data_IF_421106473512
#
_entry.id   IF_421106473512
#
_cell.length_a   1.000
_cell.length_b   1.000
_cell.length_c   1.000
_cell.angle_alpha   90.00
_cell.angle_beta   90.00
_cell.angle_gamma   90.00
#
_symmetry.space_group_name_H-M   'P 1'
#
loop_
_entity.id
_entity.type
_entity.pdbx_description
1 polymer ?
#
# COMPACT_ATOMS: atom_id res chain seq x y z
N UNK A 1 -31.89 58.61 -5.03
CA UNK A 1 -31.53 58.64 -3.46
C UNK A 1 -30.37 57.02 -3.80
N UNK A 2 -29.64 57.75 -3.56
CA UNK A 2 -28.25 56.27 -3.94
C UNK A 2 -28.13 55.55 -2.62
N UNK A 3 -28.09 54.10 -3.26
CA UNK A 3 -27.84 52.92 -2.16
C UNK A 3 -26.41 52.24 -2.73
N UNK A 4 -25.77 52.82 -1.26
CA UNK A 4 -24.51 52.79 -1.48
C UNK A 4 -23.57 51.13 -1.50
N UNK A 5 -23.09 50.77 -2.46
CA UNK A 5 -21.94 49.77 -2.86
C UNK A 5 -21.39 49.68 -1.04
N UNK A 6 -21.42 47.89 -0.45
CA UNK A 6 -20.53 47.61 0.70
C UNK A 6 -19.64 46.69 -0.41
N UNK A 7 -18.71 46.38 -1.00
CA UNK A 7 -17.90 45.48 -1.77
C UNK A 7 -16.33 45.42 -0.59
N UNK A 8 -16.95 43.70 -0.24
CA UNK A 8 -15.83 43.79 1.03
C UNK A 8 -15.26 42.59 0.13
N UNK A 9 -13.92 43.41 -0.41
CA UNK A 9 -12.61 42.84 -1.00
C UNK A 9 -11.94 41.68 0.38
N UNK A 10 -12.13 40.69 0.85
CA UNK A 10 -10.71 39.87 1.28
C UNK A 10 -9.95 39.53 0.60
N UNK A 11 -8.81 40.74 0.12
CA UNK A 11 -7.58 39.92 -0.06
C UNK A 11 -6.95 38.79 0.66
N UNK A 12 -6.93 37.66 -0.31
CA UNK A 12 -6.06 36.59 0.39
C UNK A 12 -4.68 36.73 0.18
N UNK A 13 -3.84 36.72 0.49
CA UNK A 13 -2.41 37.10 0.49
C UNK A 13 -1.88 35.57 0.17
N UNK A 14 -1.78 34.91 -0.44
CA UNK A 14 -0.88 33.61 -0.50
C UNK A 14 0.78 34.09 -0.50
N UNK A 15 0.95 33.58 0.34
CA UNK A 15 2.84 33.49 0.38
C UNK A 15 3.26 32.04 -0.18
N UNK A 16 3.30 32.26 -1.76
CA UNK A 16 3.81 31.39 -1.97
C UNK A 16 5.08 31.19 -1.27
N UNK A 17 5.21 29.59 -1.07
CA UNK A 17 6.66 29.20 -0.33
C UNK A 17 7.12 28.65 -2.09
N UNK A 18 8.06 29.63 -2.54
CA UNK A 18 9.21 29.05 -3.82
C UNK A 18 9.69 27.73 -2.97
N UNK A 19 9.08 26.70 -3.27
CA UNK A 19 10.08 24.93 -3.08
C UNK A 19 10.98 25.38 -4.18
N UNK A 20 12.48 25.97 -3.75
CA UNK A 20 13.20 25.62 -4.28
C UNK A 20 13.42 24.36 -5.18
N UNK A 21 13.09 23.76 -6.26
CA UNK A 21 13.19 22.21 -7.19
C UNK A 21 14.75 22.39 -7.39
N UNK A 22 15.37 21.40 -6.35
CA UNK A 22 16.71 20.80 -7.17
C UNK A 22 16.61 20.10 -7.86
N UNK A 23 17.13 20.85 -8.83
CA UNK A 23 17.16 19.62 -10.13
C UNK A 23 18.65 18.98 -9.93
N UNK A 24 18.30 18.01 -10.07
CA UNK A 24 19.00 16.55 -9.55
C UNK A 24 19.65 16.19 -11.14
N UNK A 25 21.33 16.31 -11.18
CA UNK A 25 22.14 15.87 -12.53
C UNK A 25 22.14 14.36 -12.26
N UNK A 26 21.94 13.70 -13.46
CA UNK A 26 21.55 12.17 -13.57
C UNK A 26 22.64 11.74 -14.19
N UNK A 27 23.00 10.48 -13.51
CA UNK A 27 24.33 9.69 -14.30
C UNK A 27 23.64 8.56 -14.63
N UNK A 28 24.35 7.92 -16.33
CA UNK A 28 23.85 6.91 -16.77
C UNK A 28 24.16 5.62 -16.43
N UNK A 29 23.25 5.62 -15.13
CA UNK A 29 23.85 4.31 -14.16
C UNK A 29 24.34 2.67 -15.16
N UNK A 30 23.83 2.28 -16.42
CA UNK A 30 23.47 1.20 -17.40
C UNK A 30 24.88 0.63 -17.70
N UNK A 31 26.28 1.34 -17.65
CA UNK A 31 27.51 0.89 -18.38
C UNK A 31 28.69 0.39 -17.08
N UNK A 32 27.96 0.79 -15.54
CA UNK A 32 29.19 0.69 -14.36
C UNK A 32 28.42 -0.50 -13.34
N UNK A 33 29.87 -1.33 -13.85
CA UNK A 33 29.79 -2.33 -12.72
C UNK A 33 29.65 -1.74 -11.28
N UNK A 34 30.19 -0.90 -11.04
CA UNK A 34 30.64 0.12 -9.99
C UNK A 34 28.94 -0.16 -9.29
N UNK A 35 27.58 0.25 -9.59
CA UNK A 35 26.20 0.20 -9.29
C UNK A 35 25.87 -1.36 -8.96
N UNK A 36 25.97 -2.19 -9.32
CA UNK A 36 25.80 -3.48 -8.99
C UNK A 36 26.32 -3.65 -7.62
N UNK A 37 27.74 -3.32 -7.67
CA UNK A 37 28.34 -3.35 -6.29
C UNK A 37 27.69 -2.63 -4.91
N UNK A 38 27.35 -1.53 -5.19
CA UNK A 38 26.34 -0.80 -4.00
C UNK A 38 25.19 -1.42 -2.97
N UNK A 39 25.81 -2.11 -1.95
CA UNK A 39 24.88 -2.53 -1.27
C UNK A 39 23.30 -1.98 -1.23
N UNK A 40 22.48 -2.68 -1.54
CA UNK A 40 20.69 -3.00 -1.57
C UNK A 40 21.05 -2.00 -0.02
N UNK A 41 20.41 -0.61 0.04
CA UNK A 41 20.12 0.12 1.41
C UNK A 41 18.78 -0.62 1.77
N UNK A 42 18.56 -0.92 3.05
CA UNK A 42 17.33 -1.35 3.84
C UNK A 42 16.77 -0.46 4.56
N UNK A 43 17.98 0.29 4.99
CA UNK A 43 17.55 2.37 5.34
C UNK A 43 16.75 3.31 4.29
N UNK A 44 16.80 4.27 5.02
CA UNK A 44 16.68 5.73 4.65
C UNK A 44 17.61 5.92 3.43
N UNK A 45 17.61 5.63 2.37
CA UNK A 45 17.56 6.36 1.13
C UNK A 45 17.74 7.77 0.81
N UNK A 46 18.46 9.08 0.96
CA UNK A 46 18.07 10.30 0.72
C UNK A 46 18.07 10.60 -0.49
N UNK A 47 17.36 10.36 -1.25
CA UNK A 47 17.30 9.92 -2.63
C UNK A 47 17.62 11.21 -3.40
N UNK A 48 18.57 11.62 -4.45
CA UNK A 48 18.96 12.85 -5.05
C UNK A 48 18.64 12.58 -6.60
N UNK A 49 18.76 11.29 -6.95
CA UNK A 49 18.65 10.82 -7.98
C UNK A 49 18.41 9.56 -8.27
N UNK A 50 17.93 9.36 -9.86
CA UNK A 50 17.47 8.31 -9.72
C UNK A 50 17.73 7.05 -11.04
N UNK A 51 18.12 6.18 -11.44
CA UNK A 51 18.75 5.56 -12.27
C UNK A 51 17.69 4.26 -12.75
N UNK A 52 18.26 3.89 -14.03
CA UNK A 52 17.75 2.69 -14.75
C UNK A 52 18.91 1.73 -14.12
N UNK A 53 19.17 0.27 -13.31
CA UNK A 53 19.55 -0.89 -13.50
C UNK A 53 18.83 -2.07 -13.92
N UNK A 54 19.28 -2.63 -15.24
CA UNK A 54 18.72 -3.24 -15.51
C UNK A 54 17.35 -3.48 -16.06
N UNK A 55 15.95 -4.35 -14.95
CA UNK A 55 15.00 -3.91 -15.27
C UNK A 55 14.26 -2.81 -13.89
N UNK A 56 15.34 -2.09 -13.25
CA UNK A 56 14.83 -1.44 -11.62
C UNK A 56 15.21 0.08 -12.26
N UNK A 57 14.34 0.51 -11.27
CA UNK A 57 14.45 1.80 -11.25
C UNK A 57 14.48 2.04 -10.01
N UNK A 58 15.80 2.45 -9.44
CA UNK A 58 16.45 2.98 -7.81
C UNK A 58 16.74 4.45 -7.90
N UNK A 59 16.64 4.62 -6.83
CA UNK A 59 17.09 6.22 -6.17
C UNK A 59 18.23 5.81 -5.62
N UNK A 60 19.10 6.46 -5.93
CA UNK A 60 20.38 7.01 -5.43
C UNK A 60 20.84 8.31 -4.77
N UNK A 61 22.09 8.25 -3.50
CA UNK A 61 21.59 9.15 -3.04
C UNK A 61 22.74 10.66 -3.49
N UNK A 62 23.42 10.31 -4.22
CA UNK A 62 24.57 11.21 -5.25
C UNK A 62 24.56 10.62 -6.53
N UNK A 63 24.59 11.42 -7.48
CA UNK A 63 24.51 10.90 -8.99
C UNK A 63 26.30 10.63 -9.24
N UNK A 64 27.31 10.95 -9.02
CA UNK A 64 28.67 11.24 -8.89
C UNK A 64 29.51 10.14 -8.12
N UNK A 65 28.98 9.61 -6.55
CA UNK A 65 29.26 8.51 -6.10
C UNK A 65 28.58 8.04 -5.24
N UNK A 66 27.86 6.74 -5.73
CA UNK A 66 26.45 6.97 -4.85
C UNK A 66 26.80 5.42 -4.07
N UNK A 67 26.67 5.99 -2.55
CA UNK A 67 26.64 5.29 -1.97
C UNK A 67 25.92 4.41 -1.29
N UNK A 68 24.34 4.58 -1.61
CA UNK A 68 23.22 4.04 -1.23
C UNK A 68 22.14 3.67 -2.69
N UNK A 69 21.44 2.44 -2.87
CA UNK A 69 20.60 2.09 -3.34
C UNK A 69 19.19 1.96 -2.76
N UNK A 70 17.91 2.31 -3.39
CA UNK A 70 16.46 2.08 -3.03
C UNK A 70 15.70 1.72 -4.41
N UNK A 71 15.07 0.40 -4.40
CA UNK A 71 14.55 0.43 -5.90
C UNK A 71 13.15 0.94 -5.14
N UNK A 72 12.41 1.45 -6.18
CA UNK A 72 11.11 2.19 -6.09
C UNK A 72 10.11 1.72 -6.38
N UNK A 73 9.20 1.63 -5.77
CA UNK A 73 7.57 1.30 -5.99
C UNK A 73 6.91 2.26 -6.34
N UNK A 74 6.06 1.98 -7.56
CA UNK A 74 5.26 3.62 -8.06
C UNK A 74 5.22 3.39 -9.47
N UNK A 75 4.67 4.18 -9.98
CA UNK A 75 4.73 4.48 -11.56
C UNK A 75 5.53 6.09 -11.84
N UNK A 76 6.28 5.64 -12.79
CA UNK A 76 7.23 7.07 -13.17
C UNK A 76 7.11 6.78 -14.95
N UNK A 77 6.86 8.64 -15.22
CA UNK A 77 7.36 8.74 -16.51
C UNK A 77 9.19 8.74 -16.74
N UNK A 78 9.87 7.90 -17.63
CA UNK A 78 11.15 7.53 -18.16
C UNK A 78 11.48 8.21 -19.64
N UNK A 79 12.33 8.70 -19.71
CA UNK A 79 13.16 9.25 -20.70
C UNK A 79 13.91 8.15 -21.28
N UNK A 80 13.93 7.19 -22.21
CA UNK A 80 14.74 6.17 -22.17
C UNK A 80 16.05 6.46 -22.88
N UNK A 81 16.26 7.19 -23.69
CA UNK A 81 17.15 7.82 -24.26
C UNK A 81 17.95 8.32 -23.14
N UNK A 82 17.78 9.31 -22.35
CA UNK A 82 18.44 10.04 -21.36
C UNK A 82 18.80 9.45 -19.84
N UNK A 83 18.26 8.47 -19.42
CA UNK A 83 18.04 7.38 -18.75
C UNK A 83 17.73 7.95 -17.24
N UNK A 84 16.80 9.07 -17.64
CA UNK A 84 15.88 9.82 -16.15
C UNK A 84 14.90 9.71 -16.43
N UNK A 85 14.25 9.95 -14.67
CA UNK A 85 12.63 10.13 -14.75
C UNK A 85 12.41 11.22 -14.76
N UNK A 86 11.85 11.68 -15.52
CA UNK A 86 10.51 12.51 -16.39
C UNK A 86 10.04 13.37 -14.93
N UNK A 87 10.12 14.52 -14.34
CA UNK A 87 9.77 15.30 -13.16
C UNK A 87 8.38 16.06 -14.20
N UNK A 88 7.21 15.70 -14.03
CA UNK A 88 6.16 15.92 -15.02
C UNK A 88 5.66 17.22 -13.76
N UNK A 89 6.34 17.77 -13.02
CA UNK A 89 6.01 19.39 -12.52
C UNK A 89 6.13 20.05 -13.51
N UNK A 90 7.57 20.26 -14.39
CA UNK A 90 8.50 21.00 -15.11
C UNK A 90 7.61 20.48 -16.78
N UNK A 91 7.71 21.47 -17.07
CA UNK A 91 7.72 21.39 -18.89
C UNK A 91 8.39 20.72 -19.39
N UNK A 92 7.74 19.81 -20.01
CA UNK A 92 8.76 18.42 -20.89
C UNK A 92 9.08 18.37 -22.46
N UNK A 93 8.60 20.05 -22.31
CA UNK A 93 8.53 20.25 -24.22
C UNK A 93 10.30 19.89 -24.67
N UNK A 94 11.24 20.06 -24.03
CA UNK A 94 12.78 19.62 -24.45
C UNK A 94 12.93 18.45 -24.69
N UNK A 95 11.98 17.39 -24.08
CA UNK A 95 12.02 15.71 -24.53
C UNK A 95 11.23 15.35 -26.14
N UNK A 96 11.88 14.26 -26.16
CA UNK A 96 11.19 14.21 -27.70
C UNK A 96 10.53 12.27 -26.86
N UNK A 97 9.32 13.12 -27.46
CA UNK A 97 8.05 12.25 -27.03
C UNK A 97 8.01 10.80 -27.18
N UNK A 98 8.51 10.49 -28.34
CA UNK A 98 8.58 8.98 -28.54
C UNK A 98 9.95 8.05 -27.97
N UNK A 99 10.67 9.04 -26.97
CA UNK A 99 11.76 8.76 -26.22
C UNK A 99 11.10 8.34 -24.62
N UNK A 100 9.85 8.73 -24.29
CA UNK A 100 9.22 8.88 -23.08
C UNK A 100 8.57 7.86 -22.78
N UNK A 101 8.54 7.02 -21.89
CA UNK A 101 7.61 5.84 -21.31
C UNK A 101 7.04 6.02 -20.32
N UNK A 102 5.82 5.23 -19.55
CA UNK A 102 6.06 4.78 -18.20
C UNK A 102 6.02 3.65 -17.54
N UNK A 103 6.81 3.39 -16.72
CA UNK A 103 7.40 2.34 -16.47
C UNK A 103 6.26 2.31 -14.85
N UNK A 104 6.03 1.24 -14.29
CA UNK A 104 5.34 0.25 -13.60
C UNK A 104 6.56 -0.25 -12.72
N UNK A 105 6.70 -0.14 -11.28
CA UNK A 105 7.56 -0.57 -10.58
C UNK A 105 6.54 -1.57 -9.06
N UNK A 106 7.24 -2.39 -8.67
CA UNK A 106 6.83 -3.00 -7.31
C UNK A 106 7.60 -3.33 -6.42
N UNK A 107 8.61 -2.23 -6.58
CA UNK A 107 10.28 -2.42 -5.68
C UNK A 107 11.46 -3.77 -6.21
N UNK A 108 10.96 -4.50 -6.65
CA UNK A 108 11.24 -5.64 -7.27
C UNK A 108 11.70 -5.72 -8.82
N UNK A 109 10.95 -5.62 -9.45
CA UNK A 109 10.61 -5.18 -10.81
C UNK A 109 10.28 -3.60 -11.37
N UNK A 110 10.71 -3.14 -12.61
CA UNK A 110 9.93 -2.13 -13.55
C UNK A 110 9.54 -2.51 -14.33
N UNK A 111 8.52 -2.52 -15.01
CA UNK A 111 8.10 -2.90 -16.66
C UNK A 111 7.52 -1.65 -16.92
N UNK A 112 8.01 -1.51 -18.19
CA UNK A 112 7.28 -0.90 -19.31
C UNK A 112 5.88 -0.99 -19.72
N UNK A 113 4.82 0.18 -19.24
CA UNK A 113 3.56 -0.03 -19.19
C UNK A 113 2.75 0.85 -20.07
N UNK A 114 1.42 0.62 -20.51
CA UNK A 114 0.82 2.11 -21.65
C UNK A 114 -0.12 2.65 -20.39
N UNK A 115 -0.55 3.74 -20.32
CA UNK A 115 -0.90 4.95 -19.60
C UNK A 115 -1.40 6.49 -20.42
N UNK A 116 -1.75 7.03 -19.50
CA UNK A 116 -2.00 8.84 -19.83
C UNK A 116 -1.03 9.27 -18.62
N UNK A 117 0.03 10.14 -19.08
CA UNK A 117 0.21 11.19 -17.95
C UNK A 117 -0.01 12.51 -18.46
N UNK A 118 -0.50 13.77 -17.21
CA UNK A 118 -0.42 15.13 -17.77
C UNK A 118 0.89 15.79 -17.42
N UNK A 119 1.09 16.66 -18.39
CA UNK A 119 2.25 18.03 -17.71
C UNK A 119 1.67 18.82 -18.15
N UNK A 120 1.66 19.62 -17.42
CA UNK A 120 1.17 21.39 -17.62
C UNK A 120 -0.50 20.66 -17.78
N UNK A 121 -1.04 21.51 -19.04
CA UNK A 121 -2.21 21.83 -19.56
C UNK A 121 -2.32 20.67 -20.24
N UNK A 122 -1.44 20.05 -21.02
CA UNK A 122 -1.71 18.51 -22.00
C UNK A 122 -1.89 17.27 -21.36
N UNK A 123 -2.22 16.37 -21.56
CA UNK A 123 -2.12 15.23 -21.45
C UNK A 123 -1.36 14.03 -23.00
N UNK A 124 -1.34 13.29 -22.34
CA UNK A 124 -0.32 12.23 -23.07
C UNK A 124 -0.73 10.83 -23.29
N UNK A 125 -0.70 10.38 -24.07
CA UNK A 125 -1.27 8.83 -23.66
C UNK A 125 0.60 7.86 -24.12
N UNK A 126 0.39 7.09 -23.38
CA UNK A 126 2.13 6.44 -23.67
C UNK A 126 1.50 4.70 -24.25
N UNK A 127 2.47 4.04 -25.18
CA UNK A 127 2.12 3.40 -25.46
C UNK A 127 3.21 2.17 -24.81
N UNK A 128 3.42 1.29 -24.87
CA UNK A 128 4.75 0.46 -24.13
C UNK A 128 5.69 0.15 -24.81
N UNK A 129 5.48 0.40 -26.31
CA UNK A 129 6.31 -0.16 -27.42
C UNK A 129 6.57 1.47 -28.09
N UNK A 130 5.99 2.19 -28.73
CA UNK A 130 6.27 3.17 -29.18
C UNK A 130 6.89 4.66 -28.55
N UNK A 131 6.54 4.74 -26.78
CA UNK A 131 6.74 6.16 -26.68
C UNK A 131 5.49 7.08 -26.36
N UNK A 132 5.74 8.16 -25.85
CA UNK A 132 4.27 9.39 -25.77
C UNK A 132 3.66 9.70 -27.07
N UNK A 133 2.85 9.82 -26.88
CA UNK A 133 2.21 10.77 -28.15
C UNK A 133 1.22 11.72 -27.38
N UNK A 134 1.06 13.10 -27.34
CA UNK A 134 0.32 13.60 -27.38
C UNK A 134 -0.99 13.58 -27.60
N UNK A 135 -2.18 13.50 -26.46
CA UNK A 135 -3.18 12.88 -26.93
C UNK A 135 -4.34 14.31 -27.63
N UNK A 136 -4.89 13.87 -28.86
CA UNK A 136 -6.03 14.50 -29.60
C UNK A 136 -6.99 13.84 -29.54
N UNK A 137 -8.44 14.63 -29.38
CA UNK A 137 -9.38 14.36 -29.03
C UNK A 137 -10.23 13.36 -28.69
N UNK A 138 -9.58 12.33 -29.25
CA UNK A 138 -10.09 10.93 -29.24
C UNK A 138 -10.70 10.32 -27.86
N UNK A 139 -9.63 10.59 -26.99
CA UNK A 139 -9.69 10.31 -25.44
C UNK A 139 -10.36 11.49 -24.87
N UNK A 140 -10.28 12.81 -25.04
CA UNK A 140 -10.82 13.84 -24.31
C UNK A 140 -12.33 14.25 -24.75
N UNK A 141 -12.86 13.85 -23.53
CA UNK A 141 -14.43 14.46 -23.62
C UNK A 141 -14.32 15.87 -23.19
N UNK A 142 -14.49 16.77 -24.23
CA UNK A 142 -14.98 17.94 -24.32
C UNK A 142 -16.18 18.37 -23.34
N UNK A 143 -17.12 17.57 -23.24
CA UNK A 143 -18.27 17.83 -21.96
C UNK A 143 -17.91 18.07 -20.75
N UNK A 144 -16.42 17.53 -20.47
CA UNK A 144 -15.57 17.81 -19.19
C UNK A 144 -16.88 16.91 -17.74
N UNK A 145 -17.54 16.17 -18.41
CA UNK A 145 -18.14 15.63 -17.15
C UNK A 145 -18.32 13.91 -17.86
N UNK A 146 -17.72 12.84 -16.92
CA UNK A 146 -17.34 11.94 -16.49
C UNK A 146 -19.18 11.00 -16.40
N UNK A 147 -20.19 11.76 -16.00
CA UNK A 147 -21.39 11.63 -15.30
C UNK A 147 -22.53 11.43 -16.37
N UNK A 148 -22.31 12.40 -17.39
CA UNK A 148 -23.10 11.85 -18.86
C UNK A 148 -22.72 10.48 -19.29
N UNK A 149 -23.56 9.22 -19.84
CA UNK A 149 -23.01 8.07 -19.95
C UNK A 149 -21.79 7.80 -19.43
N UNK A 150 -21.73 7.33 -17.87
CA UNK A 150 -20.45 7.39 -17.19
C UNK A 150 -19.66 5.61 -17.90
N UNK A 151 -20.78 5.01 -18.46
CA UNK A 151 -20.38 3.67 -19.31
C UNK A 151 -19.26 4.17 -20.01
N UNK A 152 -19.88 4.73 -21.27
CA UNK A 152 -19.04 5.23 -22.94
C UNK A 152 -17.93 5.88 -22.79
N UNK A 153 -17.72 6.66 -21.20
CA UNK A 153 -16.85 7.72 -21.00
C UNK A 153 -15.43 6.77 -20.20
N UNK A 154 -15.67 5.50 -20.01
CA UNK A 154 -14.73 4.83 -18.88
C UNK A 154 -13.30 4.67 -19.48
N UNK A 155 -12.24 5.29 -19.06
CA UNK A 155 -10.65 5.06 -19.85
C UNK A 155 -10.67 6.80 -20.66
N UNK A 156 -11.61 7.54 -20.78
CA UNK A 156 -11.88 8.78 -21.26
C UNK A 156 -11.18 9.70 -19.44
N UNK A 157 -10.62 10.73 -20.27
CA UNK A 157 -10.29 12.16 -20.01
C UNK A 157 -11.13 13.05 -19.84
N UNK A 158 -12.31 13.53 -19.39
CA UNK A 158 -12.83 14.73 -19.19
C UNK A 158 -12.17 16.40 -17.88
N UNK A 159 -11.62 16.97 -18.81
CA UNK A 159 -11.18 17.91 -17.68
C UNK A 159 -9.73 17.55 -17.28
N UNK A 160 -9.85 17.03 -16.39
CA UNK A 160 -8.52 17.10 -14.91
C UNK A 160 -9.20 15.80 -14.67
N UNK A 161 -10.09 14.63 -14.91
CA UNK A 161 -10.32 13.46 -14.57
C UNK A 161 -10.36 12.40 -15.63
N UNK A 162 -9.79 11.26 -14.79
CA UNK A 162 -9.97 10.06 -16.01
C UNK A 162 -11.43 9.23 -15.27
N UNK A 163 -12.17 9.71 -16.29
CA UNK A 163 -13.49 8.63 -16.63
C UNK A 163 -13.25 6.92 -15.72
N UNK A 164 -13.93 6.59 -14.39
CA UNK A 164 -13.76 5.07 -13.86
C UNK A 164 -15.32 4.83 -14.09
N UNK A 165 -15.99 4.97 -14.42
CA UNK A 165 -17.21 5.39 -13.60
C UNK A 165 -17.48 5.88 -12.89
N UNK A 166 -16.85 6.62 -12.19
CA UNK A 166 -16.76 7.70 -11.27
C UNK A 166 -15.65 9.06 -12.00
N UNK A 167 -15.59 9.77 -11.53
CA UNK A 167 -14.45 11.09 -11.81
C UNK A 167 -13.27 10.97 -10.77
N UNK A 168 -11.61 10.26 -11.20
CA UNK A 168 -10.63 10.05 -10.43
C UNK A 168 -9.77 11.17 -11.24
N UNK A 169 -8.87 12.36 -10.24
CA UNK A 169 -7.92 12.89 -10.51
C UNK A 169 -7.07 12.60 -10.44
N UNK A 170 -6.18 12.63 -11.62
CA UNK A 170 -4.39 12.40 -11.62
C UNK A 170 -3.82 12.72 -10.06
N UNK A 171 -4.37 13.81 -9.36
CA UNK A 171 -3.85 13.66 -8.14
C UNK A 171 -4.31 12.94 -6.73
N UNK A 172 -4.96 12.28 -7.26
CA UNK A 172 -5.22 10.72 -6.44
C UNK A 172 -3.94 10.78 -6.00
N UNK A 173 -3.98 9.80 -4.37
CA UNK A 173 -2.78 9.52 -3.84
C UNK A 173 -2.25 8.47 -4.02
N UNK A 174 -0.47 8.38 -4.59
CA UNK A 174 0.18 8.38 -5.07
C UNK A 174 0.41 6.63 -4.94
N UNK A 175 -0.01 5.43 -5.70
CA UNK A 175 0.24 3.99 -5.76
C UNK A 175 -1.49 3.42 -5.82
N UNK A 176 -2.31 3.86 -5.58
CA UNK A 176 -3.70 3.51 -5.51
C UNK A 176 -3.98 2.84 -6.73
N UNK A 177 -4.87 1.64 -6.67
CA UNK A 177 -5.01 0.98 -7.47
C UNK A 177 -6.56 0.64 -7.73
N UNK A 178 -6.90 1.34 -9.03
CA UNK A 178 -8.51 0.77 -9.17
C UNK A 178 -8.76 -0.49 -10.67
N UNK A 179 -10.27 -0.86 -10.41
CA UNK A 179 -10.96 -1.52 -11.30
C UNK A 179 -11.06 -1.10 -12.52
N UNK A 180 -11.29 -0.99 -13.57
CA UNK A 180 -11.86 -0.68 -14.77
C UNK A 180 -12.73 -1.36 -15.81
N UNK A 181 -13.61 -1.51 -16.53
CA UNK A 181 -13.77 -1.99 -17.67
C UNK A 181 -13.07 -1.79 -18.95
N UNK A 182 -12.32 -2.73 -19.88
CA UNK A 182 -11.44 -2.79 -20.75
C UNK A 182 -11.91 -1.68 -21.85
N UNK A 183 -12.33 -0.71 -22.68
CA UNK A 183 -12.49 -0.30 -23.73
C UNK A 183 -11.49 -0.82 -24.73
N UNK A 184 -12.01 -0.98 -25.97
CA UNK A 184 -11.05 -1.69 -27.38
C UNK A 184 -10.63 0.47 -27.44
N UNK A 185 -9.35 -0.29 -27.93
CA UNK A 185 -8.34 1.09 -28.72
C UNK A 185 -8.56 2.22 -27.31
N UNK A 186 -8.16 1.61 -26.11
CA UNK A 186 -7.87 2.73 -25.08
C UNK A 186 -5.95 2.69 -24.61
N UNK A 187 -6.03 3.44 -24.14
CA UNK A 187 -4.81 4.42 -23.60
C UNK A 187 -4.16 3.02 -22.63
N UNK A 188 -4.62 2.79 -21.93
CA UNK A 188 -4.21 1.09 -20.86
C UNK A 188 -3.84 -0.05 -21.88
N UNK A 189 -4.98 -0.39 -22.48
CA UNK A 189 -4.20 -2.18 -23.33
C UNK A 189 -4.24 -1.86 -24.82
N UNK A 190 -3.28 -0.56 -25.61
CA UNK A 190 -2.70 -0.30 -26.91
C UNK A 190 -3.57 -1.54 -28.18
N UNK A 191 -4.70 -1.61 -27.91
CA UNK A 191 -5.72 -1.57 -28.78
C UNK A 191 -6.32 -3.32 -28.78
N UNK A 192 -6.42 -4.34 -27.92
CA UNK A 192 -6.77 -5.32 -28.04
C UNK A 192 -8.25 -5.34 -27.69
N UNK A 193 -9.14 -5.77 -28.45
CA UNK A 193 -10.73 -5.74 -28.31
C UNK A 193 -11.20 -6.60 -27.23
N UNK A 194 -10.71 -6.72 -25.81
CA UNK A 194 -10.98 -7.49 -24.64
C UNK A 194 -12.04 -6.65 -23.78
N UNK A 195 -13.29 -5.74 -24.92
CA UNK A 195 -14.31 -4.84 -24.41
C UNK A 195 -14.73 -5.83 -22.99
N UNK A 196 -14.55 -6.87 -22.46
CA UNK A 196 -15.74 -7.15 -21.71
C UNK A 196 -14.97 -7.82 -20.79
N UNK A 197 -13.74 -7.41 -20.47
CA UNK A 197 -12.40 -7.77 -19.30
C UNK A 197 -12.24 -6.78 -18.37
N UNK A 198 -12.20 -7.12 -17.37
CA UNK A 198 -11.39 -6.34 -16.21
C UNK A 198 -10.21 -5.59 -16.43
N UNK A 199 -9.45 -4.49 -16.31
CA UNK A 199 -8.42 -4.53 -16.00
C UNK A 199 -8.15 -3.36 -14.58
N UNK A 200 -6.87 -3.52 -14.19
CA UNK A 200 -6.71 -2.65 -12.68
C UNK A 200 -5.07 -1.32 -13.74
N UNK A 201 -5.72 -0.29 -12.89
CA UNK A 201 -4.74 0.97 -13.32
C UNK A 201 -3.96 1.38 -11.97
N UNK A 202 -3.22 1.73 -12.15
CA UNK A 202 -2.25 2.38 -10.46
C UNK A 202 -2.14 4.15 -10.62
N UNK A 203 -2.16 4.28 -10.04
CA UNK A 203 -1.75 6.11 -10.29
C UNK A 203 -0.62 6.06 -9.23
N UNK A 204 0.16 7.07 -9.86
CA UNK A 204 0.54 8.00 -9.44
C UNK A 204 0.76 9.63 -9.74
N UNK A 205 1.49 10.49 -9.31
CA UNK A 205 1.70 11.93 -9.71
C UNK A 205 1.39 12.27 -11.04
N UNK A 206 0.17 12.72 -11.46
CA UNK A 206 0.19 13.33 -12.42
C UNK A 206 -0.04 12.16 -13.59
N UNK A 207 0.16 10.38 -12.94
CA UNK A 207 -0.21 9.51 -14.22
C UNK A 207 -0.96 8.49 -13.99
N UNK A 208 -1.54 8.21 -14.55
CA UNK A 208 -2.55 6.52 -14.41
C UNK A 208 -1.59 5.54 -15.85
N UNK A 209 -1.23 4.44 -15.08
CA UNK A 209 -0.27 3.49 -16.12
C UNK A 209 -1.62 2.15 -15.61
N UNK A 210 -1.59 1.28 -16.58
CA UNK A 210 -1.76 -0.33 -16.31
C UNK A 210 -0.99 -1.14 -15.64
N UNK A 211 -1.67 -1.70 -14.91
CA UNK A 211 -1.04 -2.02 -13.59
C UNK A 211 -0.23 -3.71 -14.22
N UNK A 212 0.50 -4.14 -15.07
CA UNK A 212 1.00 -5.04 -15.36
C UNK A 212 1.53 -5.57 -14.67
N UNK A 213 2.04 -5.13 -13.25
CA UNK A 213 2.71 -6.05 -12.51
C UNK A 213 1.97 -6.99 -11.22
N UNK A 214 0.47 -6.23 -11.40
CA UNK A 214 -0.84 -6.68 -10.86
C UNK A 214 -0.37 -8.28 -10.42
N UNK A 215 -0.40 -9.00 -8.78
CA UNK A 215 -0.40 -10.53 -8.99
C UNK A 215 -1.02 -10.99 -9.29
N UNK A 216 -1.20 -12.08 -9.40
CA UNK A 216 -1.96 -13.45 -9.03
C UNK A 216 -3.12 -13.80 -8.14
N UNK A 217 -3.87 -12.90 -7.56
CA UNK A 217 -3.96 -13.02 -6.71
C UNK A 217 -6.20 -12.22 -6.50
N UNK A 218 -6.17 -12.38 -5.63
CA UNK A 218 -7.97 -12.20 -4.93
C UNK A 218 -8.14 -10.62 -4.79
N UNK A 219 -8.86 -9.52 -4.86
CA UNK A 219 -8.89 -8.24 -4.62
C UNK A 219 -10.54 -7.83 -4.48
N UNK A 220 -10.69 -7.41 -3.29
CA UNK A 220 -11.99 -6.21 -3.42
C UNK A 220 -11.69 -5.10 -3.50
N UNK A 221 -12.87 -5.10 -3.92
CA UNK A 221 -13.46 -3.59 -4.94
C UNK A 221 -14.36 -2.91 -3.99
N UNK A 222 -13.81 -1.68 -3.85
CA UNK A 222 -14.96 -0.57 -3.22
C UNK A 222 -15.95 -0.28 -4.56
N UNK A 223 -17.32 -0.44 -5.07
CA UNK A 223 -17.83 -0.01 -5.64
C UNK A 223 -18.26 1.59 -6.10
N UNK A 224 -18.20 2.19 -5.30
CA UNK A 224 -18.52 3.84 -5.18
C UNK A 224 -17.11 4.15 -5.95
N UNK A 225 -15.99 3.83 -5.14
CA UNK A 225 -14.49 4.65 -5.78
C UNK A 225 -14.14 3.67 -7.05
N UNK A 226 -14.35 2.51 -6.87
CA UNK A 226 -13.63 1.34 -7.86
C UNK A 226 -12.26 1.22 -7.07
N UNK A 227 -11.93 1.45 -5.83
CA UNK A 227 -10.63 1.48 -5.47
C UNK A 227 -10.62 -0.07 -5.19
N UNK A 228 -9.04 -0.69 -5.81
CA UNK A 228 -8.88 -2.50 -5.34
C UNK A 228 -7.98 -2.16 -4.17
N UNK A 229 -8.36 -2.91 -3.29
CA UNK A 229 -8.13 -3.36 -2.26
C UNK A 229 -7.26 -4.70 -1.82
N UNK A 230 -6.22 -5.34 -1.36
CA UNK A 230 -6.19 -7.06 -1.03
C UNK A 230 -7.17 -7.83 -0.65
N UNK A 231 -7.23 -9.16 -0.66
CA UNK A 231 -8.51 -9.52 0.02
C UNK A 231 -8.32 -10.01 1.18
N UNK A 232 -9.51 -9.16 2.17
CA UNK A 232 -9.59 -9.19 3.84
C UNK A 232 -9.86 -10.50 3.93
N UNK A 233 -8.99 -10.68 5.11
CA UNK A 233 -8.77 -12.43 5.46
C UNK A 233 -9.90 -12.93 6.49
N UNK A 234 -11.17 -11.89 6.69
CA UNK A 234 -12.44 -11.67 7.37
C UNK A 234 -13.41 -11.19 6.14
N UNK A 235 -13.49 -11.82 4.99
CA UNK A 235 -14.79 -11.77 4.11
C UNK A 235 -15.85 -11.63 4.41
N UNK A 236 -16.42 -12.17 5.99
CA UNK A 236 -17.72 -12.39 6.30
C UNK A 236 -18.47 -11.30 7.41
N UNK A 237 -17.62 -10.45 8.19
CA UNK A 237 -17.76 -9.27 8.74
C UNK A 237 -18.16 -8.24 7.20
N UNK A 238 -19.33 -7.51 7.95
CA UNK A 238 -19.76 -6.72 6.83
C UNK A 238 -18.94 -5.28 6.10
N UNK A 239 -17.63 -5.78 5.69
CA UNK A 239 -17.03 -4.97 5.22
C UNK A 239 -17.23 -4.29 4.02
N UNK A 240 -16.58 -3.26 3.84
CA UNK A 240 -17.24 -2.25 2.56
C UNK A 240 -16.28 -2.72 1.10
N UNK A 241 -16.42 -4.48 1.00
CA UNK A 241 -16.08 -5.25 -0.30
C UNK A 241 -17.56 -5.34 -0.66
N UNK A 242 -17.70 -4.73 -1.96
CA UNK A 242 -19.23 -4.66 -2.44
C UNK A 242 -18.78 -5.52 -3.99
N UNK A 243 -17.43 -5.91 -4.27
CA UNK A 243 -17.77 -7.16 -5.32
C UNK A 243 -15.73 -7.53 -5.15
N UNK A 244 -15.57 -8.74 -5.33
CA UNK A 244 -14.24 -9.40 -5.97
C UNK A 244 -13.99 -9.87 -6.84
N UNK A 245 -12.50 -9.64 -7.64
CA UNK A 245 -12.24 -10.25 -8.67
C UNK A 245 -11.25 -10.55 -8.32
N UNK A 246 -10.79 -12.06 -9.01
CA UNK A 246 -9.83 -12.91 -9.68
C UNK A 246 -8.86 -12.09 -10.30
N UNK A 247 -7.77 -11.79 -10.22
CA UNK A 247 -7.21 -11.14 -11.64
C UNK A 247 -5.82 -12.43 -11.54
N UNK A 248 -5.55 -12.59 -13.24
CA UNK A 248 -4.70 -13.35 -13.68
C UNK A 248 -4.15 -13.14 -14.72
N UNK A 249 -2.85 -13.20 -15.10
CA UNK A 249 -2.23 -12.15 -16.44
C UNK A 249 -2.67 -10.96 -16.31
N UNK A 250 -3.00 -9.81 -15.12
CA UNK A 250 -3.13 -8.75 -15.34
C UNK A 250 -4.89 -8.29 -16.06
N UNK A 251 -5.25 -9.22 -15.85
CA UNK A 251 -7.01 -9.31 -15.99
C UNK A 251 -7.66 -9.96 -14.84
N UNK A 252 -8.81 -9.25 -14.50
CA UNK A 252 -9.41 -9.32 -13.58
C UNK A 252 -10.55 -9.72 -14.29
N UNK A 253 -11.43 -10.92 -13.57
CA UNK A 253 -12.91 -11.42 -13.66
C UNK A 253 -13.35 -11.69 -12.57
N UNK A 254 -14.53 -10.80 -12.49
CA UNK A 254 -15.51 -10.83 -11.45
C UNK A 254 -15.93 -12.26 -10.99
N UNK A 255 -15.68 -12.31 -9.77
CA UNK A 255 -16.16 -13.47 -9.50
C UNK A 255 -17.14 -13.42 -8.95
N UNK A 256 -18.35 -14.49 -9.14
CA UNK A 256 -19.55 -13.88 -8.74
C UNK A 256 -19.70 -15.17 -7.79
N UNK A 257 -19.02 -14.75 -6.34
CA UNK A 257 -19.30 -15.12 -5.52
C UNK A 257 -20.97 -15.20 -4.99
N UNK A 258 -21.88 -15.77 -5.61
CA UNK A 258 -22.99 -15.43 -4.98
C UNK A 258 -23.29 -15.94 -3.50
N UNK A 259 -22.39 -15.40 -2.34
CA UNK A 259 -22.23 -15.67 -1.37
C UNK A 259 -22.44 -17.26 -1.35
N UNK A 260 -20.95 -17.71 -1.52
CA UNK A 260 -21.09 -19.08 -0.89
C UNK A 260 -21.19 -19.21 0.50
N UNK A 261 -21.93 -19.76 1.15
CA UNK A 261 -22.89 -19.32 1.85
C UNK A 261 -22.14 -18.65 3.18
N UNK A 262 -22.57 -17.73 3.40
CA UNK A 262 -22.15 -16.97 5.11
C UNK A 262 -22.54 -17.78 5.88
N UNK A 263 -22.06 -18.57 6.20
CA UNK A 263 -22.76 -20.01 7.30
C UNK A 263 -22.82 -19.02 8.15
N UNK A 264 -24.20 -18.67 8.57
CA UNK A 264 -24.18 -17.70 9.85
C UNK A 264 -23.25 -18.20 11.05
N UNK A 265 -22.79 -16.32 10.90
CA UNK A 265 -21.21 -16.32 11.57
C UNK A 265 -20.59 -17.26 12.40
N UNK A 266 -19.86 -17.68 12.13
CA UNK A 266 -19.68 -19.38 12.72
C UNK A 266 -19.54 -18.96 14.56
N UNK A 267 -20.31 -19.64 15.08
CA UNK A 267 -20.65 -18.87 16.54
C UNK A 267 -19.17 -18.83 17.04
N UNK A 268 -19.01 -17.89 17.72
CA UNK A 268 -17.91 -17.09 18.65
C UNK A 268 -17.21 -18.64 19.27
N UNK A 269 -15.85 -18.44 18.78
CA UNK A 269 -15.12 -19.85 18.91
C UNK A 269 -15.37 -20.05 20.86
N UNK A 270 -15.23 -21.22 21.09
CA UNK A 270 -15.89 -21.10 22.54
C UNK A 270 -14.25 -22.11 23.18
N UNK A 271 -13.84 -21.84 23.86
CA UNK A 271 -12.93 -22.22 24.74
C UNK A 271 -13.13 -23.30 26.24
N UNK A 272 -14.53 -23.44 26.35
CA UNK A 272 -15.37 -24.17 27.49
C UNK A 272 -14.75 -25.62 27.33
N UNK A 273 -13.96 -25.75 28.86
CA UNK A 273 -13.47 -26.95 28.93
C UNK A 273 -13.66 -28.34 27.98
N UNK A 274 -12.25 -28.21 27.63
CA UNK A 274 -11.60 -30.21 27.48
C UNK A 274 -12.05 -30.04 25.96
N UNK A 275 -12.89 -29.21 24.87
CA UNK A 275 -12.93 -29.46 23.38
C UNK A 275 -13.18 -27.86 23.17
N UNK A 276 -12.42 -26.97 22.32
CA UNK A 276 -12.50 -26.06 21.24
C UNK A 276 -13.88 -26.47 20.24
N UNK A 277 -14.56 -25.47 20.08
CA UNK A 277 -15.74 -25.11 19.02
C UNK A 277 -15.33 -23.98 18.28
N UNK A 278 -15.64 -24.65 17.08
CA UNK A 278 -16.09 -23.03 15.88
C UNK A 278 -14.64 -22.43 15.86
N UNK A 279 -13.51 -22.32 16.37
CA UNK A 279 -12.33 -21.55 16.12
C UNK A 279 -11.60 -21.46 14.66
N UNK A 280 -10.90 -21.10 14.12
CA UNK A 280 -10.29 -21.05 13.07
C UNK A 280 -8.87 -20.78 13.36
N UNK A 281 -7.43 -21.50 12.44
CA UNK A 281 -6.40 -21.63 12.71
C UNK A 281 -5.66 -20.28 13.32
N UNK A 282 -5.18 -20.79 14.06
CA UNK A 282 -4.65 -18.87 15.15
C UNK A 282 -4.49 -19.04 16.75
N UNK A 283 -3.74 -17.49 16.82
CA UNK A 283 -3.85 -17.27 18.65
C UNK A 283 -5.36 -16.81 18.71
N UNK A 284 -5.96 -17.07 20.35
CA UNK A 284 -6.90 -16.47 20.64
C UNK A 284 -6.28 -16.06 22.23
N UNK A 285 -7.14 -15.13 23.04
CA UNK A 285 -6.97 -15.05 24.30
C UNK A 285 -8.07 -15.51 25.22
N UNK A 286 -7.71 -16.06 25.81
CA UNK A 286 -9.58 -16.42 26.87
C UNK A 286 -8.87 -15.62 27.83
N UNK A 287 -9.94 -14.71 28.26
CA UNK A 287 -10.15 -14.39 29.44
C UNK A 287 -9.94 -14.69 31.18
N UNK A 288 -8.98 -14.33 32.21
CA UNK A 288 -8.75 -14.48 33.09
C UNK A 288 -10.24 -14.89 34.23
N UNK A 289 -10.85 -13.61 33.95
CA UNK A 289 -12.02 -13.80 34.58
C UNK A 289 -13.71 -14.49 34.18
N UNK A 290 -12.86 -14.86 32.90
CA UNK A 290 -14.83 -15.41 32.17
C UNK A 290 -13.79 -16.71 31.22
N UNK A 291 -14.66 -18.03 30.88
CA UNK A 291 -14.29 -18.97 30.11
C UNK A 291 -14.63 -18.45 28.73
N UNK A 292 -14.77 -17.38 28.77
CA UNK A 292 -14.45 -16.51 27.35
C UNK A 292 -13.48 -16.24 26.90
N UNK A 293 -13.45 -15.83 25.04
CA UNK A 293 -12.33 -14.77 24.47
C UNK A 293 -12.66 -13.90 25.19
N UNK A 294 -11.33 -12.90 25.48
CA UNK A 294 -11.25 -11.78 25.88
C UNK A 294 -11.66 -10.77 25.11
N UNK A 295 -12.68 -9.41 25.51
CA UNK A 295 -13.49 -8.87 24.94
C UNK A 295 -13.20 -7.21 24.58
N UNK A 296 -12.30 -6.78 25.47
CA UNK A 296 -11.96 -5.86 26.63
C UNK A 296 -10.45 -5.47 26.26
N UNK A 297 -10.12 -4.00 25.72
CA UNK A 297 -8.72 -3.68 25.99
C UNK A 297 -8.14 -3.76 26.84
N UNK A 298 -6.66 -4.40 27.37
CA UNK A 298 -6.43 -4.20 28.39
C UNK A 298 -6.92 -5.82 29.39
N UNK A 299 -7.99 -6.08 28.77
CA UNK A 299 -8.09 -7.63 29.28
C UNK A 299 -7.01 -8.64 29.26
N UNK A 300 -6.56 -8.81 30.21
CA UNK A 300 -5.75 -10.02 30.98
C UNK A 300 -6.22 -11.55 30.21
N UNK A 301 -5.38 -12.15 30.03
CA UNK A 301 -6.18 -13.45 29.42
C UNK A 301 -4.77 -14.81 29.45
N UNK A 302 -5.41 -15.80 29.09
CA UNK A 302 -4.65 -16.48 28.42
C UNK A 302 -4.28 -17.24 26.95
N UNK A 303 -2.91 -17.28 26.31
CA UNK A 303 -3.09 -17.43 25.31
C UNK A 303 -3.10 -18.62 25.06
N UNK A 304 -3.91 -18.96 24.03
CA UNK A 304 -4.48 -20.35 23.32
C UNK A 304 -3.52 -20.08 21.70
N UNK A 305 -3.31 -21.61 21.06
CA UNK A 305 -3.35 -21.70 20.07
C UNK A 305 -4.29 -22.48 19.38
N UNK A 306 -4.65 -22.70 18.21
CA UNK A 306 -5.74 -23.23 17.68
C UNK A 306 -5.18 -23.68 16.46
N UNK A 307 -5.00 -25.20 16.12
CA UNK A 307 -4.50 -25.46 14.97
C UNK A 307 -5.76 -26.14 13.89
N UNK A 308 -6.84 -26.40 14.07
CA UNK A 308 -8.45 -26.44 13.83
C UNK A 308 -9.13 -26.41 14.26
N UNK A 309 -10.38 -26.02 14.80
CA UNK A 309 -11.43 -26.07 14.43
C UNK A 309 -12.32 -25.97 16.00
N UNK A 310 -11.45 -27.68 16.44
CA UNK A 310 -11.56 -28.24 17.73
C UNK A 310 -10.82 -28.42 18.62
N UNK A 311 -9.16 -28.31 17.93
CA UNK A 311 -7.91 -28.45 18.62
C UNK A 311 -7.02 -26.92 19.15
N UNK A 312 -7.55 -26.96 19.95
CA UNK A 312 -7.05 -25.26 20.84
C UNK A 312 -6.10 -25.90 21.65
N UNK A 313 -5.52 -25.43 22.61
CA UNK A 313 -4.23 -25.63 23.38
C UNK A 313 -3.75 -24.35 24.11
N UNK A 314 -3.71 -24.53 25.34
CA UNK A 314 -2.81 -23.20 25.96
C UNK A 314 -1.43 -23.37 25.78
N UNK A 315 -1.00 -22.11 25.10
CA UNK A 315 0.86 -22.14 24.83
C UNK A 315 1.26 -22.25 26.42
N UNK A 316 1.99 -23.03 26.72
CA UNK A 316 3.00 -23.32 27.90
C UNK A 316 3.38 -22.07 27.84
N UNK A 317 3.90 -21.58 28.91
CA UNK A 317 4.21 -20.25 29.36
C UNK A 317 5.78 -20.24 28.61
N UNK A 318 6.84 -21.33 28.38
CA UNK A 318 8.17 -21.01 28.43
C UNK A 318 8.21 -21.02 26.75
N UNK A 319 7.07 -21.04 25.89
CA UNK A 319 6.94 -21.14 24.99
C UNK A 319 6.02 -19.70 24.26
N UNK A 320 5.41 -19.45 25.18
CA UNK A 320 4.90 -17.97 24.51
C UNK A 320 6.26 -17.10 24.30
N UNK A 321 6.11 -16.19 23.21
CA UNK A 321 6.90 -15.46 22.78
C UNK A 321 6.54 -13.84 23.17
N UNK A 322 7.58 -12.84 23.59
CA UNK A 322 7.28 -11.49 24.45
C UNK A 322 6.60 -11.00 22.89
N UNK A 323 5.68 -9.98 22.21
CA UNK A 323 5.45 -9.45 21.36
C UNK A 323 3.95 -9.20 21.02
N UNK A 324 3.33 -9.43 20.36
CA UNK A 324 2.08 -9.03 19.81
C UNK A 324 1.73 -10.22 18.58
N UNK A 325 0.87 -10.53 18.78
CA UNK A 325 0.05 -12.11 17.93
C UNK A 325 -1.22 -11.87 17.28
N UNK A 326 -1.39 -11.77 16.26
CA UNK A 326 -2.76 -11.31 15.75
C UNK A 326 -3.96 -12.68 16.23
N UNK A 327 -4.96 -11.86 16.58
CA UNK A 327 -6.10 -12.47 17.37
C UNK A 327 -7.05 -12.78 15.97
N UNK A 328 -7.10 -13.96 16.09
CA UNK A 328 -8.26 -14.55 15.06
C UNK A 328 -9.40 -14.78 15.44
N UNK A 329 -10.07 -14.07 16.68
CA UNK A 329 -11.48 -14.02 16.74
C UNK A 329 -11.80 -12.69 15.78
N UNK A 330 -12.62 -13.35 14.73
CA UNK A 330 -13.21 -12.37 13.33
C UNK A 330 -14.51 -12.01 14.02
N UNK A 331 -15.28 -12.53 15.05
CA UNK A 331 -16.53 -12.08 16.12
C UNK A 331 -16.24 -10.99 16.47
N UNK A 332 -15.29 -10.80 17.30
CA UNK A 332 -15.21 -9.78 18.46
C UNK A 332 -13.78 -8.92 17.81
N UNK A 333 -14.46 -7.62 16.92
CA UNK A 333 -13.67 -6.75 15.96
C UNK A 333 -13.45 -5.74 17.14
N UNK A 334 -13.06 -5.84 18.70
CA UNK A 334 -12.74 -4.89 19.23
C UNK A 334 -11.10 -5.06 19.67
N UNK A 335 -10.92 -6.39 19.36
CA UNK A 335 -9.73 -7.35 20.25
C UNK A 335 -8.92 -7.91 19.09
N UNK A 336 -8.09 -6.89 18.36
CA UNK A 336 -7.71 -7.63 17.14
C UNK A 336 -6.13 -7.94 17.63
N UNK A 337 -5.80 -7.86 18.49
CA UNK A 337 -3.78 -8.31 18.97
C UNK A 337 -4.43 -8.37 20.33
N UNK A 338 -3.12 -9.02 20.84
CA UNK A 338 -2.94 -9.94 22.15
C UNK A 338 -1.55 -9.42 22.34
N UNK A 339 -0.73 -8.76 23.45
CA UNK A 339 0.37 -8.39 23.43
C UNK A 339 0.62 -9.22 24.58
N UNK A 340 1.73 -9.75 24.92
CA UNK A 340 2.70 -10.99 26.04
C UNK A 340 4.11 -10.05 25.96
N UNK A 341 3.98 -9.47 27.13
CA UNK A 341 4.88 -9.39 27.55
C UNK A 341 5.80 -9.77 28.84
N UNK A 342 5.85 -10.95 29.15
CA UNK A 342 6.63 -11.91 29.11
C UNK A 342 6.61 -13.22 29.19
N UNK A 343 7.65 -14.21 28.90
CA UNK A 343 7.87 -15.13 28.16
C UNK A 343 7.85 -16.66 29.75
N UNK A 344 7.70 -15.82 30.54
CA UNK A 344 7.39 -16.45 31.58
C UNK A 344 6.04 -17.04 32.20
N UNK A 345 4.94 -16.18 31.36
CA UNK A 345 3.65 -16.35 32.08
C UNK A 345 2.55 -16.82 30.54
N UNK A 346 1.58 -17.48 30.32
CA UNK A 346 0.82 -17.67 29.49
C UNK A 346 -0.04 -16.21 29.12
N UNK A 347 -0.13 -15.74 30.49
CA UNK A 347 -1.06 -14.44 30.48
C UNK A 347 -0.53 -13.35 29.53
N UNK A 348 -1.05 -12.94 28.74
CA UNK A 348 -1.56 -11.45 28.13
C UNK A 348 -2.60 -11.10 27.95
N UNK A 349 -2.59 -9.71 27.25
CA UNK A 349 -3.86 -8.74 27.16
C UNK A 349 -4.13 -8.49 26.00
N UNK A 350 -5.48 -8.40 26.03
CA UNK A 350 -6.24 -7.48 24.59
C UNK A 350 -5.47 -6.20 24.46
N UNK A 351 -5.60 -6.17 22.97
CA UNK A 351 -4.83 -4.75 22.31
C UNK A 351 -6.44 -4.47 21.68
N UNK A 352 -6.68 -3.50 21.83
CA UNK A 352 -7.46 -2.75 20.42
C UNK A 352 -6.41 -2.09 20.40
N UNK A 353 -6.36 -1.28 18.66
CA UNK A 353 -6.33 -0.54 18.49
C UNK A 353 -6.58 0.73 18.18
N UNK A 354 -6.74 1.55 18.91
CA UNK A 354 -7.42 3.05 18.96
C UNK A 354 -6.55 4.02 18.83
N UNK A 355 -5.39 4.19 18.69
CA UNK A 355 -4.48 4.83 19.20
C UNK A 355 -3.98 5.38 17.40
N UNK A 356 -3.75 6.63 17.30
CA UNK A 356 -3.40 7.55 15.85
C UNK A 356 -2.45 7.62 16.10
N UNK A 357 -1.60 7.82 17.40
CA UNK A 357 -0.26 8.27 17.44
C UNK A 357 0.31 7.75 17.80
N UNK A 358 2.08 8.09 18.23
CA UNK A 358 3.09 7.88 19.09
C UNK A 358 3.11 8.66 20.06
N UNK A 359 2.48 9.71 20.65
CA UNK A 359 3.23 11.24 20.84
C UNK A 359 2.66 11.29 22.76
N UNK A 360 3.35 9.83 22.87
CA UNK A 360 3.27 9.81 24.43
C UNK A 360 4.20 8.78 24.67
N UNK A 361 5.13 9.55 25.66
CA UNK A 361 6.55 8.31 26.26
C UNK A 361 5.81 7.34 26.94
N UNK A 362 4.64 6.95 27.46
CA UNK A 362 3.69 5.86 27.28
C UNK A 362 3.80 4.94 26.05
N UNK A 363 3.66 5.22 24.87
CA UNK A 363 3.26 4.60 23.93
C UNK A 363 4.19 3.86 23.47
N UNK A 364 5.90 3.93 23.83
CA UNK A 364 6.90 2.95 23.33
C UNK A 364 6.74 1.72 23.24
N UNK A 365 6.52 0.65 22.49
CA UNK A 365 6.11 -0.88 21.92
C UNK A 365 4.84 -0.83 22.05
N UNK A 366 3.59 0.27 21.24
CA UNK A 366 2.07 0.07 21.08
C UNK A 366 2.17 -0.42 19.77
N UNK A 367 1.22 -0.80 19.66
CA UNK A 367 1.04 -0.61 18.43
C UNK A 367 -0.09 0.53 17.94
N UNK A 368 -0.13 0.93 16.80
CA UNK A 368 -0.73 2.16 15.96
C UNK A 368 -1.35 1.67 14.77
N UNK A 369 -2.13 2.19 14.36
CA UNK A 369 -3.32 1.82 12.81
C UNK A 369 -2.26 3.21 12.42
N UNK A 370 -2.18 3.95 10.74
CA UNK A 370 -1.90 4.88 10.36
C UNK A 370 -3.10 4.99 8.62
N UNK A 371 -3.97 5.49 8.72
CA UNK A 371 -4.70 5.30 7.25
C UNK A 371 -4.84 4.20 6.89
N UNK A 372 -5.68 3.14 6.79
CA UNK A 372 -5.48 1.74 5.94
C UNK A 372 -4.78 0.81 7.05
N UNK A 373 -4.80 -0.60 5.90
CA UNK A 373 -4.31 -1.83 7.22
C UNK A 373 -2.55 -1.46 7.38
N UNK A 374 -2.28 -0.29 7.20
CA UNK A 374 -0.96 -0.33 8.24
C UNK A 374 -0.73 0.04 9.19
N UNK A 375 -0.07 -0.99 9.94
CA UNK A 375 0.45 -0.85 11.29
C UNK A 375 1.17 0.04 11.70
N UNK A 376 1.55 0.21 12.80
CA UNK A 376 3.25 1.03 12.93
C UNK A 376 3.34 0.23 14.59
N UNK A 377 4.74 0.11 14.91
CA UNK A 377 5.06 0.20 16.49
C UNK A 377 5.89 1.09 16.42
N UNK A 378 5.05 1.98 17.94
CA UNK A 378 5.86 3.24 18.55
C UNK A 378 7.07 2.63 18.86
N UNK A 379 8.14 3.24 18.74
CA UNK A 379 9.76 3.24 19.26
C UNK A 379 9.66 4.28 20.24
N UNK A 380 8.89 5.42 20.66
CA UNK A 380 9.47 6.45 21.25
C UNK A 380 8.15 6.95 21.21
N UNK A 381 8.12 8.59 21.32
CA UNK A 381 6.65 9.92 22.01
C UNK A 381 6.64 10.52 20.88
N UNK A 382 7.06 10.05 19.40
CA UNK A 382 6.61 10.65 18.37
C UNK A 382 6.13 9.75 17.05
N UNK A 383 5.32 10.17 16.60
CA UNK A 383 4.56 8.77 15.47
C UNK A 383 5.70 8.95 14.11
N UNK A 384 6.67 9.47 13.85
CA UNK A 384 7.79 9.43 13.25
C UNK A 384 8.84 8.40 13.78
N UNK A 385 8.87 7.90 14.81
CA UNK A 385 9.52 7.40 15.35
C UNK A 385 9.06 5.68 14.91
N UNK A 386 7.83 5.87 14.43
CA UNK A 386 7.15 4.37 14.70
C UNK A 386 7.62 3.60 13.52
N UNK A 387 7.72 2.31 13.33
CA UNK A 387 8.40 1.53 12.58
C UNK A 387 6.78 1.25 11.85
N UNK A 388 6.74 1.06 10.54
CA UNK A 388 5.42 0.55 9.48
C UNK A 388 5.44 -1.34 9.54
N UNK A 389 4.63 -1.96 9.63
CA UNK A 389 4.53 -3.27 9.98
C UNK A 389 3.17 -3.28 8.27
N UNK A 390 4.14 -3.23 7.34
CA UNK A 390 3.18 -4.14 6.29
C UNK A 390 2.97 -5.26 5.74
N UNK A 391 1.68 -5.32 6.40
CA UNK A 391 0.69 -6.67 6.47
C UNK A 391 0.60 -7.16 4.84
N UNK A 392 0.73 -6.39 3.78
CA UNK A 392 0.58 -6.94 2.50
C UNK A 392 1.87 -7.48 1.81
N UNK A 393 2.69 -7.01 2.69
CA UNK A 393 4.60 -7.62 2.55
C UNK A 393 4.25 -9.05 2.65
N UNK A 394 5.08 -9.76 1.40
CA UNK A 394 5.36 -11.23 1.63
C UNK A 394 6.51 -11.48 2.10
N UNK A 395 6.84 -10.39 3.18
CA UNK A 395 8.12 -10.77 4.15
C UNK A 395 7.99 -10.95 4.88
N UNK A 396 8.59 -12.29 4.96
CA UNK A 396 8.26 -13.64 6.55
C UNK A 396 8.56 -13.05 7.60
N UNK A 397 9.65 -12.04 8.04
CA UNK A 397 10.35 -11.34 9.14
C UNK A 397 10.84 -10.09 8.45
N UNK A 398 10.47 -9.12 9.98
CA UNK A 398 10.77 -7.77 9.79
C UNK A 398 12.15 -8.46 10.73
N UNK A 399 13.05 -7.34 11.04
CA UNK A 399 13.85 -7.22 12.15
C UNK A 399 13.99 -5.79 12.56
N UNK A 400 14.05 -5.15 13.57
CA UNK A 400 14.05 -3.93 14.68
C UNK A 400 15.30 -3.54 15.76
N UNK A 401 15.78 -2.79 15.14
CA UNK A 401 17.13 -2.54 16.23
C UNK A 401 16.37 -1.96 17.86
N UNK A 402 16.25 -2.39 18.93
CA UNK A 402 15.69 -1.99 20.09
C UNK A 402 16.79 -0.67 20.96
N UNK A 403 17.49 0.05 20.19
CA UNK A 403 19.11 0.70 20.71
C UNK A 403 18.79 2.00 19.94
N UNK A 404 18.42 1.60 18.70
CA UNK A 404 18.51 2.89 17.58
C UNK A 404 17.37 2.66 17.05
N UNK A 405 16.89 3.91 16.44
CA UNK A 405 15.24 4.75 16.23
C UNK A 405 15.20 3.98 14.25
N UNK A 406 16.13 2.81 14.07
CA UNK A 406 16.47 2.61 12.03
C UNK A 406 15.96 0.72 12.36
N UNK A 407 14.73 0.56 11.94
CA UNK A 407 14.65 -1.21 11.39
C UNK A 407 16.12 -1.65 10.87
N UNK A 408 16.53 -0.98 10.41
CA UNK A 408 18.29 -1.98 10.05
C UNK A 408 19.27 -0.35 10.08
N UNK A 409 20.44 -0.68 11.23
CA UNK A 409 21.48 0.06 11.30
C UNK A 409 22.09 0.35 12.51
N UNK A 410 23.66 -0.40 12.23
CA UNK A 410 24.90 -0.41 13.15
C UNK A 410 24.71 -0.79 14.31
N UNK A 411 25.70 -1.49 14.91
CA UNK A 411 25.73 -1.93 16.24
C UNK A 411 24.94 -1.66 17.45
N UNK A 412 23.55 -2.10 17.25
CA UNK A 412 22.68 -2.42 18.18
C UNK A 412 23.18 -3.52 18.94
N UNK A 413 23.30 -3.72 20.05
CA UNK A 413 23.43 -5.27 21.21
C UNK A 413 22.08 -5.92 21.25
N UNK A 414 20.77 -6.01 21.21
CA UNK A 414 20.20 -6.35 20.53
C UNK A 414 19.09 -6.08 19.81
N UNK A 415 18.07 -6.89 19.21
CA UNK A 415 16.90 -6.87 18.13
C UNK A 415 16.19 -7.40 18.21
N UNK A 416 15.20 -7.51 17.43
CA UNK A 416 13.98 -7.84 17.56
C UNK A 416 13.40 -8.18 16.38
N UNK A 417 13.59 -9.16 15.83
CA UNK A 417 12.75 -10.09 14.99
C UNK A 417 11.35 -10.84 14.99
N UNK A 418 10.50 -9.57 14.24
CA UNK A 418 9.01 -10.02 14.08
C UNK A 418 9.14 -10.69 12.72
N UNK A 419 8.62 -12.30 12.96
CA UNK A 419 8.15 -13.65 12.02
C UNK A 419 6.67 -13.23 11.76
N UNK A 420 6.66 -12.81 10.94
CA UNK A 420 5.13 -12.34 10.10
C UNK A 420 4.42 -13.99 9.33
N UNK A 421 5.15 -15.42 9.28
CA UNK A 421 4.60 -16.32 9.13
C UNK A 421 4.14 -16.96 10.32
N UNK A 422 5.25 -16.63 11.56
CA UNK A 422 4.56 -17.60 12.17
C UNK A 422 3.90 -16.68 13.77
N UNK A 423 3.90 -15.24 13.06
CA UNK A 423 3.65 -14.45 14.83
C UNK A 423 4.80 -14.41 15.39
N UNK A 424 5.63 -14.46 15.27
CA UNK A 424 6.99 -14.65 16.58
C UNK A 424 7.31 -13.33 16.77
N UNK A 425 7.53 -12.84 17.69
CA UNK A 425 9.09 -11.93 18.15
C UNK A 425 9.63 -12.13 18.48
N UNK A 426 11.02 -12.51 18.24
CA UNK A 426 12.29 -12.98 18.72
C UNK A 426 13.25 -11.88 19.31
N UNK A 427 13.81 -12.16 20.16
CA UNK A 427 15.69 -11.53 20.50
C UNK A 427 16.12 -12.01 19.29
N UNK A 428 16.72 -10.93 18.17
CA UNK A 428 17.66 -11.84 17.53
C UNK A 428 19.02 -11.70 18.17
N UNK A 429 19.76 -12.67 18.62
CA UNK A 429 21.06 -12.53 18.88
C UNK A 429 22.40 -12.47 18.17
N UNK A 430 23.31 -11.79 18.62
CA UNK A 430 24.24 -11.33 16.97
C UNK A 430 24.63 -12.76 17.06
N UNK A 431 24.27 -13.10 15.41
CA UNK A 431 25.18 -13.85 14.80
C UNK A 431 26.71 -13.36 14.65
#
# INVERSE_FOLDING_TARGET
>A
MLSKNLLSIVALVFFGSQISSVIAEWANCSTNEEYAKIADFTGDCDVKAHCKLDDLIVGINDSTNPTCKKALDGVYVFNDNTGTIVNLANDISSATLSELFIYNCDGTTCAKTNGIFKDNDAYYTVDATTGAAEITATYKDNSNDCTTNPSDKIGMIAGDTLCLGESITPASADGNQYIMNNVADNAFTGGESDTDKQIVIKTGTQIFAYDNLIGDDEYCVTTATNLLTGRFANFCSNNDCNKYYECKDHICDLIDESHETCSAPAEECSLESESATNCVQGYYLKGTSSAKLAKENDEEGTLYYCESSTECEAVTAGDVKIGYYKNVDTVNTNVQYIKCETAESNVCKAVVVDKDDCNDVSNAGDLIVTAGPVYKICLGTNTEDAVSINTTSTAKSYLISVNTKNIFGNKASQYVKINTVDNKVTLADKG
#
